data_IF_804390977391
#
_entry.id   IF_804390977391
#
_cell.length_a   1.000
_cell.length_b   1.000
_cell.length_c   1.000
_cell.angle_alpha   90.00
_cell.angle_beta   90.00
_cell.angle_gamma   90.00
#
_symmetry.space_group_name_H-M   'P 1'
#
loop_
_entity.id
_entity.type
_entity.pdbx_description
1 polymer ?
#
# COMPACT_ATOMS: atom_id res chain seq x y z
N UNK A 1 -19.56 -11.42 -13.01
CA UNK A 1 -18.42 -10.39 -13.00
C UNK A 1 -17.82 -10.98 -12.10
N UNK A 2 -16.81 -11.13 -11.68
CA UNK A 2 -15.67 -10.99 -10.01
C UNK A 2 -15.35 -9.85 -10.07
N UNK A 3 -16.01 -9.73 -8.35
CA UNK A 3 -15.68 -8.75 -8.32
C UNK A 3 -14.15 -8.33 -7.18
N UNK A 4 -13.65 -7.43 -7.92
CA UNK A 4 -11.98 -7.34 -6.95
C UNK A 4 -12.00 -7.21 -5.71
N UNK A 5 -11.68 -7.72 -4.56
CA UNK A 5 -11.41 -7.63 -3.33
C UNK A 5 -10.61 -6.35 -3.34
N UNK A 6 -11.46 -5.21 -2.52
CA UNK A 6 -10.43 -3.90 -1.95
C UNK A 6 -8.83 -4.19 -1.41
N UNK A 7 -8.84 -5.07 -0.80
CA UNK A 7 -7.81 -5.40 -0.14
C UNK A 7 -6.70 -5.85 -1.10
N UNK A 8 -6.91 -6.77 -2.17
CA UNK A 8 -6.12 -6.72 -3.60
C UNK A 8 -5.56 -5.92 -4.28
N UNK A 9 -6.78 -5.05 -4.35
CA UNK A 9 -6.33 -3.34 -5.12
C UNK A 9 -5.47 -2.94 -4.02
N UNK A 10 -5.53 -2.64 -2.45
CA UNK A 10 -4.83 -2.24 -1.69
C UNK A 10 -2.89 -2.64 -1.90
N UNK A 11 -3.07 -3.59 -1.97
CA UNK A 11 -1.80 -4.22 -2.21
C UNK A 11 -1.26 -4.20 -3.67
N UNK A 12 -2.56 -4.27 -4.67
CA UNK A 12 -1.60 -4.16 -6.24
C UNK A 12 -1.18 -2.88 -5.90
N UNK A 13 -1.50 -1.51 -5.48
CA UNK A 13 -1.35 -0.02 -5.24
C UNK A 13 -0.22 0.20 -4.43
N UNK A 14 -0.06 -0.77 -3.52
CA UNK A 14 0.93 -0.73 -2.35
C UNK A 14 2.50 -1.11 -3.31
N UNK A 15 2.54 -2.04 -3.90
CA UNK A 15 3.77 -2.83 -4.97
C UNK A 15 4.22 -1.45 -5.69
N UNK A 16 2.74 -1.02 -6.54
CA UNK A 16 3.19 0.00 -7.78
C UNK A 16 3.76 1.38 -7.02
N UNK A 17 3.71 1.34 -5.60
CA UNK A 17 3.93 2.73 -5.51
C UNK A 17 5.45 2.26 -4.64
N UNK A 18 5.32 1.28 -4.21
CA UNK A 18 6.83 0.98 -3.42
C UNK A 18 7.68 0.83 -4.82
N UNK A 19 7.57 0.34 -5.80
CA UNK A 19 8.35 0.15 -6.86
C UNK A 19 8.85 1.64 -7.51
N UNK A 20 7.62 2.43 -7.62
CA UNK A 20 8.46 3.81 -7.45
C UNK A 20 9.02 4.74 -6.91
N UNK A 21 8.53 4.39 -5.39
CA UNK A 21 10.10 5.00 -4.53
C UNK A 21 10.85 4.39 -4.35
N UNK A 22 10.93 3.23 -4.46
CA UNK A 22 12.31 2.11 -5.06
C UNK A 22 13.41 3.02 -6.09
N UNK A 23 12.66 3.10 -6.96
CA UNK A 23 13.56 3.88 -8.27
C UNK A 23 13.72 5.57 -8.11
N UNK A 24 13.13 6.05 -6.94
CA UNK A 24 13.31 7.15 -6.95
C UNK A 24 11.89 8.12 -7.76
N UNK A 25 11.24 7.76 -8.51
CA UNK A 25 10.05 8.33 -9.11
C UNK A 25 8.92 8.96 -7.91
N UNK A 26 8.97 8.61 -6.49
CA UNK A 26 7.93 8.77 -6.13
C UNK A 26 8.16 9.27 -4.80
N UNK A 27 7.61 9.89 -3.50
CA UNK A 27 8.37 10.24 -2.13
C UNK A 27 7.52 9.63 -1.49
N UNK A 28 8.25 9.03 -0.56
CA UNK A 28 7.63 7.97 0.23
C UNK A 28 6.27 8.07 1.35
N UNK A 29 6.82 9.55 1.54
CA UNK A 29 5.44 10.26 2.81
C UNK A 29 4.11 10.22 1.85
N UNK A 30 4.14 10.53 0.12
CA UNK A 30 3.06 10.65 -0.40
C UNK A 30 2.50 9.55 -0.44
N UNK A 31 3.81 8.17 -1.24
CA UNK A 31 3.03 7.15 -1.43
C UNK A 31 2.13 6.51 -0.09
N UNK A 32 2.64 6.90 1.12
CA UNK A 32 1.80 6.32 2.73
C UNK A 32 0.69 7.12 2.18
N UNK A 33 0.74 8.16 2.25
CA UNK A 33 -1.15 8.93 2.27
C UNK A 33 -1.69 8.85 1.84
N UNK A 34 -0.99 8.40 0.14
CA UNK A 34 -2.37 8.19 -0.71
C UNK A 34 -2.49 6.92 -0.79
N UNK A 35 -1.84 6.20 0.01
CA UNK A 35 -2.52 4.63 0.15
C UNK A 35 -3.57 4.40 1.06
N UNK A 36 -3.25 5.50 2.18
CA UNK A 36 -4.19 5.56 3.52
C UNK A 36 -5.36 5.58 3.16
N UNK A 37 -4.69 6.96 2.08
CA UNK A 37 -6.73 8.18 1.84
C UNK A 37 -7.08 6.67 0.95
N UNK A 38 -6.37 6.10 0.14
CA UNK A 38 -7.53 5.13 -0.69
C UNK A 38 -8.30 3.91 0.18
N UNK A 39 -7.73 3.36 1.45
CA UNK A 39 -7.75 2.49 2.20
C UNK A 39 -9.04 3.03 3.14
N UNK A 40 -8.80 4.17 3.32
CA UNK A 40 -10.24 5.10 3.98
C UNK A 40 -11.40 4.93 2.96
N UNK A 41 -11.24 5.27 2.34
CA UNK A 41 -12.39 6.34 1.05
C UNK A 41 -13.21 4.27 0.72
N UNK A 42 -12.30 3.36 0.73
CA UNK A 42 -12.81 1.75 0.10
C UNK A 42 -13.41 1.28 1.43
N UNK A 43 -13.30 1.88 2.81
CA UNK A 43 -13.66 1.45 4.03
C UNK A 43 -13.47 0.20 4.57
N UNK A 44 -12.16 -0.13 3.79
CA UNK A 44 -10.89 -0.81 4.52
C UNK A 44 -10.26 -0.65 6.24
N UNK A 45 -10.68 0.88 6.32
CA UNK A 45 -10.00 0.78 7.90
C UNK A 45 -10.72 0.50 8.92
N UNK A 46 -12.32 0.70 8.54
CA UNK A 46 -13.16 0.01 9.70
C UNK A 46 -13.67 -1.33 9.53
N UNK A 47 -13.24 -1.92 8.25
CA UNK A 47 -13.16 -3.46 8.51
C UNK A 47 -12.04 -3.97 9.31
N UNK A 48 -10.53 -3.69 8.61
CA UNK A 48 -9.71 -4.29 9.34
C UNK A 48 -9.09 -3.37 10.17
N UNK A 49 -9.06 -2.31 10.27
CA UNK A 49 -8.22 -1.64 11.41
C UNK A 49 -7.32 -1.17 10.94
N UNK A 50 -6.92 0.27 11.69
CA UNK A 50 -5.58 0.74 11.39
C UNK A 50 -3.90 0.04 11.45
N UNK A 51 -3.94 -0.81 11.95
CA UNK A 51 -2.73 -1.52 12.42
C UNK A 51 -2.73 -2.34 11.30
N UNK A 52 -3.66 -3.51 10.73
CA UNK A 52 -3.62 -4.15 9.56
C UNK A 52 -3.35 -3.27 8.37
N UNK A 53 -3.98 -2.12 7.93
CA UNK A 53 -3.75 -1.77 6.74
C UNK A 53 -2.42 -0.95 6.67
N UNK A 54 -1.78 -0.43 8.03
CA UNK A 54 -0.61 -0.33 7.75
C UNK A 54 0.65 -1.63 7.28
N UNK A 55 0.42 -2.26 8.28
CA UNK A 55 0.98 -3.82 7.74
C UNK A 55 0.62 -3.75 6.32
N UNK A 56 -0.08 -4.01 5.73
CA UNK A 56 -0.51 -3.95 4.24
C UNK A 56 0.65 -2.84 3.28
N UNK A 57 0.28 -1.59 3.99
CA UNK A 57 0.63 -0.58 2.65
C UNK A 57 2.42 -0.66 2.86
N UNK A 58 2.65 -1.16 4.75
CA UNK A 58 4.29 -1.08 3.91
C UNK A 58 5.03 -2.54 3.77
N UNK A 59 4.43 -3.71 3.56
CA UNK A 59 4.95 -4.49 3.34
C UNK A 59 5.67 -5.03 2.16
N UNK A 60 5.00 -3.83 0.87
CA UNK A 60 5.79 -4.04 -0.55
C UNK A 60 7.20 -3.36 -0.05
N UNK A 61 6.85 -1.92 0.59
CA UNK A 61 8.01 -1.50 1.10
C UNK A 61 9.03 -1.81 1.57
N UNK A 62 9.25 -2.74 2.35
CA UNK A 62 10.33 -3.47 3.31
C UNK A 62 10.56 -4.74 2.23
N UNK A 63 9.87 -5.10 1.63
CA UNK A 63 10.79 -6.04 0.49
C UNK A 63 11.77 -5.49 -0.34
N UNK A 64 11.30 -4.21 -0.80
CA UNK A 64 12.21 -3.65 -1.46
C UNK A 64 13.61 -3.32 -0.47
N UNK A 65 13.18 -2.86 0.67
CA UNK A 65 14.64 -2.71 1.30
C UNK A 65 15.55 -4.02 1.51
N UNK A 66 14.95 -5.25 1.67
CA UNK A 66 15.63 -6.10 1.75
C UNK A 66 16.28 -6.60 1.11
N UNK A 67 15.92 -6.34 -0.56
CA UNK A 67 16.72 -6.65 -1.89
C UNK A 67 17.52 -5.68 -1.50
N UNK A 68 17.86 -4.59 -1.48
CA UNK A 68 18.88 -3.87 -1.55
C UNK A 68 19.75 -3.85 -0.26
N UNK A 69 19.32 -4.41 0.82
CA UNK A 69 20.54 -4.93 1.51
C UNK A 69 21.54 -5.90 1.30
#
# INVERSE_FOLDING_TARGET
>A
MPTVSPLLVLRARAEARATLVASGDYEFDQAIYGLMQWAIDAGLLEQLGEDAIIEIILDPFRRHDDKQA
#
